data_IF_331580202432
#
_entry.id   IF_331580202432
#
_cell.length_a   1.000
_cell.length_b   1.000
_cell.length_c   1.000
_cell.angle_alpha   90.00
_cell.angle_beta   90.00
_cell.angle_gamma   90.00
#
_symmetry.space_group_name_H-M   'P 1'
#
loop_
_entity.id
_entity.type
_entity.pdbx_description
1 polymer ?
#
# COMPACT_ATOMS: atom_id res chain seq x y z
N UNK A 1 45.86 -27.92 2.80
CA UNK A 1 45.06 -27.48 3.22
C UNK A 1 43.56 -29.08 3.28
N UNK A 2 43.11 -29.08 3.67
CA UNK A 2 41.34 -30.22 4.06
C UNK A 2 40.94 -28.95 2.79
N UNK A 3 40.96 -29.68 1.33
CA UNK A 3 39.64 -28.86 0.54
C UNK A 3 37.77 -29.45 1.35
N UNK A 4 38.05 -28.21 1.62
CA UNK A 4 36.01 -28.44 2.04
C UNK A 4 35.27 -28.85 0.43
N UNK A 5 34.57 -29.86 0.84
CA UNK A 5 33.72 -30.69 -0.59
C UNK A 5 32.51 -29.95 -0.28
N UNK A 6 32.19 -28.94 -1.03
CA UNK A 6 30.76 -28.22 -1.31
C UNK A 6 29.64 -29.32 -1.52
N UNK A 7 28.74 -29.95 -0.87
CA UNK A 7 28.04 -31.16 -1.27
C UNK A 7 26.55 -29.94 -1.73
N UNK A 8 25.47 -30.70 -2.64
CA UNK A 8 24.79 -30.52 -3.04
C UNK A 8 23.42 -30.31 -1.54
N UNK A 9 23.53 -30.61 -0.63
CA UNK A 9 22.82 -30.12 0.00
C UNK A 9 23.06 -28.99 0.45
N UNK A 10 24.27 -28.64 0.67
CA UNK A 10 25.14 -26.74 0.93
C UNK A 10 24.15 -26.07 -0.24
N UNK A 11 24.37 -26.74 -1.18
CA UNK A 11 23.90 -25.66 -2.34
C UNK A 11 22.24 -25.45 -2.10
N UNK A 12 21.12 -26.54 -1.92
CA UNK A 12 20.15 -26.48 -1.40
C UNK A 12 20.01 -25.70 -0.24
N UNK A 13 20.75 -25.93 1.10
CA UNK A 13 20.38 -24.75 2.23
C UNK A 13 20.49 -23.49 1.54
N UNK A 14 21.73 -23.29 0.86
CA UNK A 14 22.11 -21.61 0.05
C UNK A 14 20.88 -21.16 -0.51
N UNK A 15 20.62 -22.19 -1.30
CA UNK A 15 19.20 -21.59 -2.50
C UNK A 15 18.09 -21.20 -1.42
N UNK A 16 17.42 -22.23 -0.48
CA UNK A 16 15.96 -21.94 0.64
C UNK A 16 16.62 -20.69 1.43
N UNK A 17 17.96 -20.43 1.85
CA UNK A 17 18.11 -19.06 2.14
C UNK A 17 17.85 -17.57 1.12
N UNK A 18 18.33 -18.17 0.60
CA UNK A 18 18.97 -16.51 -0.48
C UNK A 18 17.63 -16.81 -1.28
N UNK A 19 16.77 -17.53 -1.38
CA UNK A 19 15.33 -17.42 -1.88
C UNK A 19 14.11 -17.07 -1.04
N UNK A 20 14.84 -17.36 0.68
CA UNK A 20 13.92 -16.52 2.06
C UNK A 20 14.17 -15.18 1.78
N UNK A 21 15.42 -14.81 1.66
CA UNK A 21 15.87 -13.03 1.47
C UNK A 21 15.28 -11.88 0.60
N UNK A 22 15.05 -13.01 -0.36
CA UNK A 22 14.89 -12.30 -1.79
C UNK A 22 13.39 -11.55 -1.38
N UNK A 23 12.62 -12.56 -0.97
CA UNK A 23 11.13 -12.09 -0.44
C UNK A 23 10.87 -11.45 0.51
N UNK A 24 11.55 -11.51 1.75
CA UNK A 24 11.69 -10.44 2.65
C UNK A 24 12.21 -9.20 1.97
N UNK A 25 12.90 -9.05 1.11
CA UNK A 25 13.11 -7.67 0.34
C UNK A 25 12.15 -7.56 -0.27
N UNK A 26 11.31 -8.23 -1.25
CA UNK A 26 10.36 -8.07 -1.76
C UNK A 26 8.73 -7.87 -1.28
N UNK A 27 9.15 -8.02 -0.18
CA UNK A 27 7.84 -8.14 0.78
C UNK A 27 7.99 -6.21 1.30
N UNK A 28 9.39 -5.92 1.88
CA UNK A 28 9.41 -4.83 2.43
C UNK A 28 10.03 -4.05 1.45
N UNK A 29 9.99 -3.82 0.49
CA UNK A 29 9.63 -2.84 -1.35
C UNK A 29 8.34 -2.99 -1.80
N UNK A 30 7.71 -4.00 -1.60
CA UNK A 30 6.48 -4.08 -2.18
C UNK A 30 5.12 -2.94 -1.22
N UNK A 31 5.88 -3.07 0.43
CA UNK A 31 5.71 -2.07 1.22
C UNK A 31 6.20 -0.77 1.44
N UNK A 32 6.01 -0.28 0.14
CA UNK A 32 6.28 1.26 -0.16
C UNK A 32 4.66 1.59 0.23
N UNK A 33 4.40 1.75 1.61
CA UNK A 33 3.80 2.30 2.70
C UNK A 33 3.01 3.27 1.82
N UNK A 34 1.47 2.87 1.64
CA UNK A 34 0.77 3.97 0.48
C UNK A 34 0.87 4.97 1.54
N UNK A 35 1.19 5.90 0.07
CA UNK A 35 1.77 7.62 0.44
C UNK A 35 0.54 7.84 1.70
N UNK A 36 0.85 7.87 2.43
CA UNK A 36 0.02 8.34 3.85
C UNK A 36 -1.22 9.03 3.78
N UNK A 37 -0.65 10.09 3.17
CA UNK A 37 -1.48 11.47 2.56
C UNK A 37 -1.79 11.68 1.18
N UNK A 38 -3.03 11.46 0.48
CA UNK A 38 -3.08 11.65 -0.43
C UNK A 38 -3.69 13.41 -0.99
N UNK A 39 -3.77 13.85 -1.86
CA UNK A 39 -3.97 15.08 -2.38
C UNK A 39 -5.16 14.62 -3.46
N UNK A 40 -6.52 15.31 -3.44
CA UNK A 40 -7.72 15.58 -4.20
C UNK A 40 -7.25 14.68 -5.65
N UNK A 41 -6.39 15.27 -6.31
CA UNK A 41 -6.15 14.22 -7.64
C UNK A 41 -5.66 12.98 -7.85
N UNK A 42 -4.68 12.88 -6.05
CA UNK A 42 -4.67 11.22 -6.27
C UNK A 42 -6.11 10.37 -5.61
N UNK A 43 -6.90 10.90 -4.97
CA UNK A 43 -7.86 10.89 -4.39
C UNK A 43 -9.01 10.17 -5.51
N UNK A 44 -9.21 11.07 -6.42
CA UNK A 44 -9.89 11.39 -7.56
C UNK A 44 -9.21 10.04 -8.79
N UNK A 45 -7.55 10.14 -8.64
CA UNK A 45 -7.39 8.37 -9.15
C UNK A 45 -7.74 7.02 -8.76
N UNK A 46 -7.56 7.35 -7.85
CA UNK A 46 -7.45 5.88 -6.88
C UNK A 46 -8.81 5.21 -7.01
N UNK A 47 -10.14 6.25 -6.71
CA UNK A 47 -11.54 6.18 -6.74
C UNK A 47 -11.95 5.97 -8.24
N UNK A 48 -11.29 6.76 -9.11
CA UNK A 48 -11.66 7.15 -10.33
C UNK A 48 -13.03 7.48 -10.38
N UNK A 49 -13.07 8.87 -9.45
CA UNK A 49 -14.02 9.73 -9.50
C UNK A 49 -13.93 11.09 -10.00
N UNK A 50 -15.51 11.80 -10.14
CA UNK A 50 -14.89 13.11 -10.73
C UNK A 50 -14.64 14.14 -9.77
N UNK A 51 -14.12 15.70 -9.98
CA UNK A 51 -14.20 16.75 -8.83
C UNK A 51 -15.17 17.09 -8.38
N UNK A 52 -16.26 16.75 -8.91
CA UNK A 52 -17.56 16.84 -8.26
C UNK A 52 -17.96 15.92 -7.64
N UNK A 53 -18.00 14.53 -8.09
CA UNK A 53 -18.05 13.61 -6.59
C UNK A 53 -17.71 13.90 -5.26
N UNK A 54 -16.09 13.95 -5.67
CA UNK A 54 -15.25 14.20 -4.41
C UNK A 54 -15.59 15.60 -3.88
N UNK A 55 -16.26 16.06 -4.51
CA UNK A 55 -16.44 17.51 -3.60
C UNK A 55 -18.00 17.31 -2.64
N UNK A 56 -18.72 16.25 -3.38
CA UNK A 56 -20.02 15.94 -2.33
C UNK A 56 -19.40 15.03 -1.39
N UNK A 57 -18.78 13.88 -1.60
CA UNK A 57 -17.68 12.86 -0.48
C UNK A 57 -17.40 13.99 0.85
N UNK A 58 -16.93 15.07 0.32
CA UNK A 58 -16.89 16.40 1.36
C UNK A 58 -17.34 16.62 2.20
N UNK A 59 -18.40 17.30 1.62
CA UNK A 59 -19.65 18.71 1.69
C UNK A 59 -20.53 17.63 2.37
N UNK A 60 -20.98 16.10 2.63
CA UNK A 60 -21.62 15.19 3.12
C UNK A 60 -21.22 14.23 4.21
N UNK A 61 -19.51 14.36 4.33
CA UNK A 61 -18.98 13.77 4.98
C UNK A 61 -18.42 12.60 4.97
N UNK A 62 -19.08 11.86 4.08
CA UNK A 62 -18.38 10.29 3.47
C UNK A 62 -17.02 10.05 3.33
N UNK A 63 -16.34 11.12 2.87
CA UNK A 63 -14.60 11.05 2.76
C UNK A 63 -14.15 11.92 3.71
N UNK A 64 -13.77 12.06 5.12
CA UNK A 64 -12.82 12.72 5.99
C UNK A 64 -11.76 13.45 5.13
N UNK A 65 -11.47 14.89 5.31
CA UNK A 65 -10.25 15.09 4.92
C UNK A 65 -9.64 16.25 5.92
N UNK A 66 -8.33 16.56 5.51
CA UNK A 66 -7.78 17.26 6.33
C UNK A 66 -7.37 18.88 5.52
N UNK A 67 -7.33 20.03 6.25
CA UNK A 67 -7.30 21.09 5.58
C UNK A 67 -5.97 21.75 5.97
N UNK A 68 -4.77 21.97 5.56
CA UNK A 68 -3.70 22.82 5.85
C UNK A 68 -3.24 23.81 4.88
N UNK A 69 -3.28 24.81 5.80
CA UNK A 69 -2.98 26.13 4.07
C UNK A 69 -4.25 26.39 3.36
N UNK A 70 -5.10 25.91 3.03
CA UNK A 70 -5.54 25.92 1.90
C UNK A 70 -6.01 24.49 1.08
N UNK A 71 -4.95 23.67 1.17
CA UNK A 71 -4.53 22.24 0.69
C UNK A 71 -5.25 21.46 1.81
N UNK A 72 -6.10 20.40 1.06
CA UNK A 72 -6.79 19.38 1.32
C UNK A 72 -6.06 18.20 0.70
N UNK A 73 -5.89 17.50 2.09
CA UNK A 73 -5.23 16.04 2.47
C UNK A 73 -6.38 14.80 2.66
N UNK A 74 -5.89 13.80 2.34
CA UNK A 74 -6.78 12.63 2.85
C UNK A 74 -5.75 10.99 3.42
N UNK A 75 -6.07 10.94 4.29
CA UNK A 75 -5.56 9.71 4.81
C UNK A 75 -5.98 8.73 4.18
N UNK A 76 -4.95 7.70 3.60
CA UNK A 76 -5.01 6.42 2.37
C UNK A 76 -5.78 5.29 2.92
N UNK A 77 -5.13 4.94 4.52
CA UNK A 77 -5.87 3.70 5.17
C UNK A 77 -7.34 4.42 5.20
N UNK A 78 -7.54 5.32 5.79
CA UNK A 78 -9.06 5.92 6.06
C UNK A 78 -10.33 5.84 4.72
N UNK A 79 -9.75 6.47 3.79
CA UNK A 79 -10.04 5.80 2.42
C UNK A 79 -10.73 4.32 2.39
N UNK A 80 -9.55 3.48 2.68
CA UNK A 80 -9.87 1.71 2.50
C UNK A 80 -10.69 1.43 3.55
N UNK A 81 -10.48 1.92 4.81
CA UNK A 81 -11.34 1.77 5.72
C UNK A 81 -13.24 1.97 5.26
N UNK A 82 -13.51 3.05 4.77
CA UNK A 82 -14.67 3.65 4.07
C UNK A 82 -15.17 3.01 3.27
N UNK A 83 -14.64 2.28 2.01
CA UNK A 83 -14.66 1.39 1.04
C UNK A 83 -14.79 0.31 1.71
N UNK A 84 -14.24 -0.50 2.62
CA UNK A 84 -14.95 -1.65 3.44
C UNK A 84 -15.57 -1.58 4.52
N UNK A 85 -16.25 -0.48 5.39
CA UNK A 85 -17.85 -0.09 5.87
C UNK A 85 -18.57 -0.09 5.07
N UNK A 86 -18.64 0.21 3.56
CA UNK A 86 -19.54 0.75 2.86
C UNK A 86 -19.51 -0.73 1.72
N UNK A 87 -18.81 -1.66 2.18
CA UNK A 87 -19.11 -3.17 1.39
C UNK A 87 -19.94 -3.86 1.14
N UNK A 88 -21.09 -4.09 0.48
CA UNK A 88 -22.47 -4.77 0.58
C UNK A 88 -22.31 -6.02 0.20
N UNK A 89 -21.98 -7.24 1.28
CA UNK A 89 -21.98 -8.79 1.19
C UNK A 89 -23.82 -8.96 0.18
N UNK A 90 -23.35 -9.65 -0.93
CA UNK A 90 -24.25 -10.60 -1.31
C UNK A 90 -24.59 -12.04 -1.19
#
# INVERSE_FOLDING_TARGET
MPANILTTEDLHEFKLELLQEIKELLTKAGEGSPKKWLKSSEVMKLLKISPGTLQNFRINGTIPYTKIGGIIYYEAEEIQKILLENKVNF
#
